data_IF_387521614005
#
_entry.id   IF_387521614005
#
_cell.length_a   1.000
_cell.length_b   1.000
_cell.length_c   1.000
_cell.angle_alpha   90.00
_cell.angle_beta   90.00
_cell.angle_gamma   90.00
#
_symmetry.space_group_name_H-M   'P 1'
#
loop_
_entity.id
_entity.type
_entity.pdbx_description
1 polymer ?
#
# COMPACT_ATOMS: atom_id res chain seq x y z
N UNK A 1 -6.08 -0.80 16.20
CA UNK A 1 -5.50 -1.59 15.40
C UNK A 1 -4.42 -1.43 15.05
N UNK A 2 -3.35 -2.48 15.20
CA UNK A 2 -2.27 -2.87 15.23
C UNK A 2 -1.76 -2.62 13.62
N UNK A 3 -1.26 -1.52 13.41
CA UNK A 3 -0.24 -0.90 12.10
C UNK A 3 0.51 -2.12 11.97
N UNK A 4 -0.08 -3.53 10.93
CA UNK A 4 0.85 -4.64 10.42
C UNK A 4 1.46 -4.17 9.31
N UNK A 5 1.50 -3.01 9.13
CA UNK A 5 2.06 -2.49 7.76
C UNK A 5 3.49 -1.91 7.75
N UNK A 6 3.85 -2.14 9.43
CA UNK A 6 5.25 -1.61 9.46
C UNK A 6 6.24 -3.32 9.46
N UNK A 7 5.16 -4.08 9.82
CA UNK A 7 6.61 -5.70 9.92
C UNK A 7 7.02 -5.96 8.79
N UNK A 8 6.10 -5.83 7.75
CA UNK A 8 6.42 -6.49 6.16
C UNK A 8 6.79 -5.42 5.54
N UNK A 9 7.96 -6.05 4.87
CA UNK A 9 8.53 -4.94 3.61
C UNK A 9 7.73 -5.85 2.01
N UNK A 10 6.88 -4.51 2.00
CA UNK A 10 6.21 -4.79 0.64
C UNK A 10 6.70 -5.38 -0.74
N UNK A 11 6.20 -6.68 -1.36
CA UNK A 11 7.18 -6.85 -2.47
C UNK A 11 6.64 -6.48 -3.33
N UNK A 12 7.61 -5.46 -4.22
CA UNK A 12 7.99 -4.65 -5.61
C UNK A 12 8.96 -4.80 -6.77
N UNK A 13 8.47 -4.71 -7.89
CA UNK A 13 9.48 -4.26 -8.73
C UNK A 13 10.90 -3.69 -8.13
N UNK A 14 10.89 -2.87 -6.99
CA UNK A 14 11.81 -2.30 -6.88
C UNK A 14 12.55 -2.89 -5.52
N UNK A 15 11.91 -3.10 -4.66
CA UNK A 15 12.51 -4.31 -3.99
C UNK A 15 13.17 -5.98 -4.74
N UNK A 16 13.30 -6.20 -5.51
CA UNK A 16 13.45 -7.08 -6.43
C UNK A 16 14.63 -6.45 -7.01
N UNK A 17 14.85 -5.10 -7.44
CA UNK A 17 15.49 -4.83 -8.59
C UNK A 17 17.12 -4.53 -7.02
N UNK A 18 16.54 -4.37 -5.80
CA UNK A 18 17.30 -4.08 -5.13
C UNK A 18 17.88 -5.27 -4.88
N UNK A 19 17.27 -6.11 -4.10
CA UNK A 19 18.09 -7.85 -4.26
C UNK A 19 18.76 -8.33 -5.84
N UNK A 20 18.16 -8.02 -7.11
CA UNK A 20 18.95 -8.15 -8.32
C UNK A 20 20.73 -7.39 -7.99
N UNK A 21 20.61 -6.25 -7.78
CA UNK A 21 21.94 -5.60 -7.37
C UNK A 21 22.70 -6.37 -6.22
N UNK A 22 22.25 -6.54 -5.31
CA UNK A 22 22.82 -6.94 -3.95
C UNK A 22 23.20 -8.63 -4.59
N UNK A 23 22.55 -9.35 -4.98
CA UNK A 23 22.99 -10.79 -5.55
C UNK A 23 23.72 -10.97 -6.52
N UNK A 24 23.39 -10.37 -7.21
CA UNK A 24 23.73 -10.29 -9.13
C UNK A 24 24.63 -9.51 -9.57
N UNK A 25 25.11 -8.73 -9.30
CA UNK A 25 25.81 -7.51 -9.74
C UNK A 25 26.81 -7.52 -11.28
N UNK A 26 27.26 -8.64 -11.43
CA UNK A 26 27.49 -9.15 -12.86
C UNK A 26 27.04 -9.12 -13.79
N UNK A 27 25.67 -9.74 -13.73
CA UNK A 27 24.39 -9.68 -14.36
C UNK A 27 24.23 -8.82 -14.56
N UNK A 28 23.95 -7.32 -13.33
CA UNK A 28 23.11 -6.51 -13.97
C UNK A 28 23.81 -5.21 -14.52
N UNK A 29 25.13 -5.08 -14.12
CA UNK A 29 26.12 -4.56 -15.16
C UNK A 29 26.11 -5.26 -16.97
N UNK A 30 26.04 -6.25 -17.14
CA UNK A 30 25.67 -6.76 -18.54
C UNK A 30 24.15 -6.49 -19.17
N UNK A 31 23.14 -6.81 -18.10
CA UNK A 31 21.96 -6.29 -18.46
C UNK A 31 21.23 -4.62 -18.62
N UNK A 32 22.47 -4.09 -18.37
CA UNK A 32 22.11 -2.11 -18.47
C UNK A 32 23.39 -2.01 -19.61
N UNK A 33 23.96 -2.75 -19.96
CA UNK A 33 25.21 -2.47 -21.23
C UNK A 33 24.34 -2.57 -22.37
N UNK A 34 24.68 -1.27 -23.06
CA UNK A 34 24.11 -0.57 -24.38
C UNK A 34 22.66 -0.25 -24.29
N UNK A 35 22.38 0.47 -22.79
CA UNK A 35 21.37 0.70 -22.97
C UNK A 35 21.45 2.46 -22.93
N UNK A 36 20.43 3.26 -23.96
CA UNK A 36 20.62 4.38 -23.85
C UNK A 36 20.91 5.17 -22.60
N UNK A 37 20.54 5.23 -20.98
CA UNK A 37 20.55 5.80 -20.01
C UNK A 37 20.11 5.30 -18.99
N UNK A 38 20.85 5.65 -18.17
CA UNK A 38 20.42 4.54 -16.74
C UNK A 38 18.98 4.86 -16.13
N UNK A 39 17.97 5.79 -16.80
CA UNK A 39 16.77 5.57 -16.30
C UNK A 39 16.25 4.45 -17.13
N UNK A 40 16.01 4.50 -18.19
CA UNK A 40 15.71 3.68 -19.37
C UNK A 40 16.35 2.23 -18.51
N UNK A 41 17.78 2.12 -18.70
CA UNK A 41 17.82 0.76 -18.05
C UNK A 41 17.36 0.30 -16.85
N UNK A 42 17.29 0.99 -15.60
CA UNK A 42 16.33 0.43 -14.60
C UNK A 42 15.07 1.10 -14.96
N UNK A 43 14.23 1.15 -15.75
CA UNK A 43 12.98 0.81 -16.22
C UNK A 43 12.84 -0.02 -17.17
N UNK A 44 13.52 -0.52 -18.02
CA UNK A 44 14.06 -1.84 -18.27
C UNK A 44 13.67 -3.05 -17.48
N UNK A 45 14.43 -3.00 -16.37
CA UNK A 45 14.89 -4.23 -15.58
C UNK A 45 13.35 -4.03 -14.76
N UNK A 46 12.68 -3.02 -14.51
CA UNK A 46 11.86 -3.58 -13.76
C UNK A 46 10.74 -4.10 -14.28
N UNK A 47 10.21 -3.47 -15.51
CA UNK A 47 9.57 -4.25 -16.34
C UNK A 47 9.83 -5.50 -16.44
N UNK A 48 11.16 -6.13 -16.98
CA UNK A 48 11.34 -7.48 -16.62
C UNK A 48 10.97 -8.04 -15.50
N UNK A 49 11.34 -7.30 -14.23
CA UNK A 49 10.65 -8.37 -12.82
C UNK A 49 9.86 -8.09 -12.50
N UNK A 50 8.96 -6.95 -13.35
CA UNK A 50 7.16 -7.28 -12.73
C UNK A 50 6.61 -8.35 -14.07
N UNK A 51 7.38 -8.55 -15.43
CA UNK A 51 7.19 -9.58 -16.48
C UNK A 51 7.35 -11.20 -15.65
N UNK A 52 8.44 -11.02 -14.88
CA UNK A 52 9.25 -12.57 -13.95
C UNK A 52 8.00 -12.58 -12.69
N UNK A 53 7.50 -11.75 -12.17
CA UNK A 53 6.64 -11.97 -10.91
C UNK A 53 5.26 -12.51 -11.39
N UNK A 54 4.73 -11.85 -12.73
CA UNK A 54 3.59 -12.39 -13.45
C UNK A 54 3.89 -13.93 -13.56
N UNK A 55 4.66 -14.64 -14.36
CA UNK A 55 4.92 -15.98 -14.28
C UNK A 55 4.88 -16.38 -13.10
N UNK A 56 5.23 -15.82 -12.05
CA UNK A 56 5.40 -16.88 -10.95
C UNK A 56 4.26 -17.11 -10.05
N UNK A 57 3.19 -16.33 -10.58
CA UNK A 57 1.66 -16.43 -10.18
C UNK A 57 1.76 -15.04 -9.25
N UNK A 58 2.34 -13.86 -9.42
CA UNK A 58 2.03 -12.44 -8.17
C UNK A 58 1.38 -11.50 -9.78
N UNK A 59 0.64 -10.47 -8.88
CA UNK A 59 -0.11 -9.50 -9.61
C UNK A 59 -0.30 -8.58 -9.25
N UNK A 60 0.43 -7.46 -9.60
CA UNK A 60 0.41 -5.84 -9.14
C UNK A 60 -1.21 -5.58 -9.11
N UNK A 61 -0.90 -5.26 -7.63
CA UNK A 61 -2.19 -4.67 -6.80
C UNK A 61 -2.12 -3.35 -6.13
N UNK A 62 -2.46 -2.23 -5.99
CA UNK A 62 -2.86 -1.11 -4.99
C UNK A 62 -3.48 -2.18 -3.64
N UNK A 63 -2.95 -1.69 -2.58
CA UNK A 63 -2.98 -2.14 -1.06
C UNK A 63 -4.44 -1.56 -0.81
N UNK A 64 -5.21 -1.98 -0.86
CA UNK A 64 -6.50 -1.44 -0.21
C UNK A 64 -6.78 -1.70 0.93
N UNK A 65 -6.52 -1.06 2.30
CA UNK A 65 -7.24 -1.29 3.85
C UNK A 65 -8.38 -2.55 3.54
N UNK A 66 -8.39 -3.05 4.51
CA UNK A 66 -9.66 -4.22 4.75
C UNK A 66 -11.07 -3.16 4.61
N UNK A 67 -11.88 -2.79 3.73
CA UNK A 67 -13.34 -2.42 3.26
C UNK A 67 -13.89 -3.29 4.22
N UNK A 68 -14.00 -2.75 5.72
CA UNK A 68 -15.20 -3.34 6.55
C UNK A 68 -16.42 -3.51 6.15
N UNK A 69 -17.75 -4.19 6.55
CA UNK A 69 -18.56 -4.27 5.04
C UNK A 69 -19.47 -2.87 5.87
N UNK A 70 -19.76 -2.63 4.41
CA UNK A 70 -20.61 -1.51 4.55
C UNK A 70 -22.04 -1.45 5.59
N UNK A 71 -22.82 -2.81 5.43
CA UNK A 71 -24.02 -2.76 6.54
C UNK A 71 -23.15 -2.59 8.22
N UNK A 72 -22.32 -3.31 8.54
CA UNK A 72 -22.03 -2.62 9.70
C UNK A 72 -21.37 -1.25 9.95
N UNK A 73 -21.18 -0.42 9.38
CA UNK A 73 -20.30 0.76 9.39
C UNK A 73 -21.46 2.06 9.44
N UNK A 74 -22.69 1.31 8.76
CA UNK A 74 -23.90 1.88 8.64
C UNK A 74 -24.43 1.61 9.96
N UNK A 75 -25.02 0.55 10.29
CA UNK A 75 -25.30 0.46 12.19
C UNK A 75 -24.02 0.91 13.40
N UNK A 76 -22.84 1.20 12.70
CA UNK A 76 -22.17 2.04 14.05
C UNK A 76 -21.72 3.79 13.63
N UNK A 77 -22.30 3.87 12.57
CA UNK A 77 -22.66 5.11 12.63
C UNK A 77 -23.92 5.60 13.25
N UNK A 78 -25.15 4.84 13.32
CA UNK A 78 -26.42 5.34 13.37
C UNK A 78 -26.56 5.49 14.69
N UNK A 79 -25.87 4.24 15.67
CA UNK A 79 -25.79 4.18 16.80
C UNK A 79 -24.74 5.28 17.62
N UNK A 80 -23.53 5.83 16.86
CA UNK A 80 -23.21 6.62 17.68
C UNK A 80 -23.85 8.28 17.43
N UNK A 81 -24.45 8.65 16.25
CA UNK A 81 -24.94 9.74 16.25
C UNK A 81 -25.99 9.67 17.17
N UNK A 82 -27.16 8.49 17.67
CA UNK A 82 -28.35 8.69 17.77
C UNK A 82 -27.48 8.94 19.77
N UNK A 83 -26.22 8.38 20.47
CA UNK A 83 -25.39 8.62 21.67
C UNK A 83 -25.10 9.93 21.31
N UNK A 84 -24.08 10.71 20.33
CA UNK A 84 -24.20 12.14 20.03
C UNK A 84 -25.51 12.61 20.45
N UNK A 85 -26.56 12.82 19.94
CA UNK A 85 -27.84 13.94 20.05
C UNK A 85 -28.57 13.40 21.64
N UNK A 86 -28.31 12.31 22.46
CA UNK A 86 -28.61 11.55 23.72
C UNK A 86 -28.01 12.76 24.40
N UNK A 87 -26.34 12.62 24.49
CA UNK A 87 -25.55 13.09 25.25
C UNK A 87 -25.41 14.51 25.01
N UNK A 88 -25.42 14.95 23.60
CA UNK A 88 -24.74 16.13 23.41
C UNK A 88 -26.18 17.36 22.36
N UNK A 89 -27.26 17.05 22.26
CA UNK A 89 -28.29 17.65 21.67
C UNK A 89 -28.82 18.95 22.18
N UNK A 90 -28.27 19.28 23.38
CA UNK A 90 -28.76 20.23 23.91
C UNK A 90 -27.69 21.59 23.98
N UNK A 91 -26.65 21.19 23.28
CA UNK A 91 -25.82 21.92 23.33
C UNK A 91 -25.94 22.93 22.04
N UNK A 92 -25.11 24.33 21.87
CA UNK A 92 -25.62 25.16 21.09
C UNK A 92 -24.44 24.51 19.78
N UNK A 93 -24.79 24.28 18.55
CA UNK A 93 -23.55 23.61 17.46
C UNK A 93 -22.30 24.64 17.35
N UNK A 94 -21.94 26.33 18.13
CA UNK A 94 -21.11 26.83 18.02
C UNK A 94 -20.06 26.21 18.98
N UNK A 95 -20.74 25.35 20.41
CA UNK A 95 -19.79 24.87 21.52
C UNK A 95 -19.17 23.74 21.12
N UNK A 96 -19.55 22.96 19.71
CA UNK A 96 -19.15 21.44 19.73
C UNK A 96 -17.88 21.59 19.02
N UNK A 97 -16.79 21.75 19.28
CA UNK A 97 -15.49 21.43 18.61
C UNK A 97 -15.01 20.39 18.05
N UNK A 98 -14.73 20.01 17.46
CA UNK A 98 -14.50 18.96 16.32
C UNK A 98 -12.64 18.83 16.52
N UNK A 99 -11.81 17.53 16.89
CA UNK A 99 -10.47 17.07 16.76
C UNK A 99 -10.45 15.98 16.52
N UNK A 100 -9.41 15.81 15.60
CA UNK A 100 -8.78 15.03 14.62
C UNK A 100 -7.35 14.98 14.55
N UNK A 101 -7.03 13.62 14.52
CA UNK A 101 -5.35 13.39 14.12
C UNK A 101 -5.21 13.17 12.55
N UNK A 102 -4.84 14.09 12.41
CA UNK A 102 -4.34 14.04 10.43
C UNK A 102 -2.73 13.06 10.78
N UNK A 103 -2.76 11.72 10.19
CA UNK A 103 -1.25 11.71 10.17
C UNK A 103 -0.57 11.75 8.74
N UNK A 104 0.42 12.86 9.33
CA UNK A 104 1.09 13.04 8.01
C UNK A 104 2.43 11.86 7.50
N UNK A 105 1.80 11.20 6.79
CA UNK A 105 2.81 10.02 6.30
C UNK A 105 4.23 10.53 5.36
N UNK A 106 5.46 10.89 5.55
CA UNK A 106 6.17 11.12 4.90
C UNK A 106 6.59 9.90 4.00
N UNK A 107 6.70 8.60 4.25
CA UNK A 107 6.50 7.33 3.65
C UNK A 107 5.21 7.10 2.93
N UNK A 108 5.44 7.34 1.60
CA UNK A 108 4.08 7.21 0.59
C UNK A 108 4.49 5.63 0.40
N UNK A 109 3.43 4.50 0.75
CA UNK A 109 3.54 3.31 0.88
C UNK A 109 3.55 2.99 -0.63
N UNK A 110 4.15 2.26 -0.99
CA UNK A 110 4.15 2.30 -2.42
C UNK A 110 2.73 1.99 -2.88
N UNK A 111 2.51 2.73 -3.63
CA UNK A 111 0.68 2.52 -4.75
C UNK A 111 0.42 1.25 -5.07
N UNK A 112 1.69 0.75 -5.83
CA UNK A 112 1.21 -0.73 -5.98
C UNK A 112 2.48 -1.94 -5.43
N UNK A 113 1.89 -3.06 -4.79
CA UNK A 113 2.48 -4.30 -4.78
C UNK A 113 2.37 -5.56 -5.33
N UNK A 114 3.37 -6.31 -5.30
CA UNK A 114 3.38 -7.13 -5.74
C UNK A 114 2.54 -8.37 -4.87
N UNK A 115 0.97 -9.08 -5.18
CA UNK A 115 0.58 -10.23 -4.43
C UNK A 115 0.37 -11.21 -4.99
N UNK A 116 0.50 -12.62 -4.53
CA UNK A 116 -0.07 -13.49 -5.66
C UNK A 116 -1.57 -14.06 -5.61
N UNK A 117 -1.63 -14.67 -7.16
CA UNK A 117 -3.08 -14.78 -7.66
C UNK A 117 -4.13 -15.21 -6.76
N UNK A 118 -5.45 -15.20 -6.42
CA UNK A 118 -6.33 -15.80 -6.10
C UNK A 118 -6.14 -15.23 -4.31
N UNK A 119 -5.22 -14.92 -3.87
CA UNK A 119 -5.25 -14.03 -2.24
C UNK A 119 -5.40 -12.88 -2.20
N UNK A 120 -6.37 -12.86 -0.86
CA UNK A 120 -6.62 -11.42 -0.57
C UNK A 120 -4.78 -10.14 -0.57
N UNK A 121 -4.95 -9.27 -1.00
CA UNK A 121 -3.92 -8.51 -0.90
C UNK A 121 -3.34 -7.91 0.72
N UNK A 122 -3.14 -8.97 1.27
CA UNK A 122 -2.40 -8.71 2.28
C UNK A 122 -1.30 -8.56 2.44
N UNK A 123 -0.30 -7.42 3.07
CA UNK A 123 1.06 -7.55 3.11
C UNK A 123 1.59 -8.58 3.33
N UNK A 124 2.41 -9.20 2.75
CA UNK A 124 3.09 -10.55 2.72
C UNK A 124 4.28 -10.53 4.33
#
# INVERSE_FOLDING_TARGET
>A
MKDTRRDRFPLTARSMAVFVRESYPDWLVTHVEGKKDASTAYESLLRLLRRFAYRQGFVQRTPSGLKEKVEDLEKVQIEVADKFKQNFGSYAAGTIYNTDETGIYYDTPPSKILSPKGKPAKLL
#
